data_IF_812514874853
#
_entry.id   IF_812514874853
#
_cell.length_a   1.000
_cell.length_b   1.000
_cell.length_c   1.000
_cell.angle_alpha   90.00
_cell.angle_beta   90.00
_cell.angle_gamma   90.00
#
_symmetry.space_group_name_H-M   'P 1'
#
loop_
_entity.id
_entity.type
_entity.pdbx_description
1 polymer ?
#
# COMPACT_ATOMS: atom_id res chain seq x y z
N UNK A 1 -0.11 35.84 18.51
CA UNK A 1 -0.93 35.55 18.14
C UNK A 1 -0.49 34.67 16.66
N UNK A 2 0.74 33.82 16.48
CA UNK A 2 1.08 32.89 15.80
C UNK A 2 0.98 31.40 16.44
N UNK A 3 1.84 32.06 17.80
CA UNK A 3 1.42 30.55 18.54
C UNK A 3 -0.04 29.96 18.46
N UNK A 4 -0.93 31.13 18.84
CA UNK A 4 -2.13 30.75 19.45
C UNK A 4 -2.76 29.97 18.23
N UNK A 5 -2.71 30.83 16.63
CA UNK A 5 -2.87 30.29 15.48
C UNK A 5 -2.31 28.69 15.18
N UNK A 6 -1.07 29.01 15.49
CA UNK A 6 -0.61 27.36 15.03
C UNK A 6 -1.12 26.22 16.16
N UNK A 7 -1.37 26.66 17.32
CA UNK A 7 -1.99 25.72 18.23
C UNK A 7 -3.58 25.13 17.86
N UNK A 8 -4.68 26.63 17.10
CA UNK A 8 -5.66 26.19 16.71
C UNK A 8 -5.69 25.27 15.67
N UNK A 9 -4.42 25.06 14.48
CA UNK A 9 -4.75 24.76 13.51
C UNK A 9 -4.41 23.06 14.07
N UNK A 10 -3.29 22.70 14.75
CA UNK A 10 -2.79 21.49 15.39
C UNK A 10 -4.19 20.79 16.18
N UNK A 11 -5.00 21.67 17.12
CA UNK A 11 -6.10 20.80 17.35
C UNK A 11 -7.23 20.11 16.07
N UNK A 12 -7.30 21.14 15.57
CA UNK A 12 -7.99 20.73 14.21
C UNK A 12 -7.60 19.58 13.37
N UNK A 13 -6.13 19.57 13.24
CA UNK A 13 -5.94 18.81 12.35
C UNK A 13 -6.05 17.05 13.03
N UNK A 14 -6.29 17.01 14.59
CA UNK A 14 -6.10 16.07 15.08
C UNK A 14 -7.61 15.31 15.25
N UNK A 15 -8.56 16.84 15.16
CA UNK A 15 -9.70 16.61 14.61
C UNK A 15 -10.28 15.50 13.65
N UNK A 16 -9.74 16.27 12.52
CA UNK A 16 -9.81 15.83 11.38
C UNK A 16 -9.09 14.05 11.19
N UNK A 17 -7.88 14.21 11.59
CA UNK A 17 -7.57 13.02 11.66
C UNK A 17 -8.35 11.58 12.51
N UNK A 18 -8.75 11.97 13.32
CA UNK A 18 -9.36 11.03 14.06
C UNK A 18 -10.74 10.76 13.84
N UNK A 19 -11.61 11.61 12.73
CA UNK A 19 -12.81 11.56 12.04
C UNK A 19 -12.29 10.55 10.76
N UNK A 20 -11.66 10.56 10.00
CA UNK A 20 -11.09 10.10 9.02
C UNK A 20 -10.49 8.50 9.91
N UNK A 21 -9.98 8.19 10.59
CA UNK A 21 -9.49 6.72 11.25
C UNK A 21 -11.17 5.87 11.73
N UNK A 22 -12.40 7.28 12.03
CA UNK A 22 -13.54 6.31 12.69
C UNK A 22 -14.16 6.08 11.08
N UNK A 23 -14.10 7.03 10.21
CA UNK A 23 -14.56 6.82 8.73
C UNK A 23 -14.28 5.56 8.00
N UNK A 24 -12.26 5.07 8.10
CA UNK A 24 -12.69 4.21 7.56
C UNK A 24 -12.39 3.14 8.65
N UNK A 25 -12.20 3.24 9.61
CA UNK A 25 -13.01 1.59 10.24
C UNK A 25 -14.39 1.32 10.27
N UNK A 26 -15.45 2.01 10.01
CA UNK A 26 -16.55 1.86 9.35
C UNK A 26 -16.73 1.67 8.05
N UNK A 27 -15.82 1.72 7.43
CA UNK A 27 -15.85 1.30 5.95
C UNK A 27 -15.79 -0.10 5.93
N UNK A 28 -14.36 -0.28 6.55
CA UNK A 28 -13.74 -1.55 7.00
C UNK A 28 -14.65 -2.44 7.81
N UNK A 29 -15.87 -2.24 8.20
CA UNK A 29 -16.65 -2.62 8.99
C UNK A 29 -17.50 -3.50 7.99
N UNK A 30 -18.18 -2.36 7.55
CA UNK A 30 -18.96 -3.14 6.34
C UNK A 30 -18.25 -3.45 4.82
N UNK A 31 -17.32 -3.62 4.43
CA UNK A 31 -16.49 -4.20 3.34
C UNK A 31 -14.97 -3.89 3.69
N UNK A 32 -14.41 -4.83 4.23
CA UNK A 32 -12.84 -4.74 4.16
C UNK A 32 -12.49 -4.41 2.95
N UNK A 33 -12.53 -5.00 1.64
CA UNK A 33 -11.70 -5.26 0.60
C UNK A 33 -12.15 -3.90 -0.10
N UNK A 34 -13.34 -3.19 0.32
CA UNK A 34 -13.55 -1.95 -0.65
C UNK A 34 -13.13 -0.72 0.21
N UNK A 35 -12.62 -0.97 1.38
CA UNK A 35 -11.89 -0.24 2.40
C UNK A 35 -10.67 -0.26 1.99
N UNK A 36 -9.87 -1.24 2.50
CA UNK A 36 -8.40 -1.64 1.55
C UNK A 36 -8.68 -0.87 0.10
N UNK A 37 -9.09 -0.83 -1.02
CA UNK A 37 -9.36 -0.08 -2.43
C UNK A 37 -9.46 1.32 -2.48
N UNK A 38 -10.36 1.62 -1.13
CA UNK A 38 -10.38 3.51 -0.99
C UNK A 38 -9.20 3.88 -0.51
N UNK A 39 -8.30 3.16 0.76
CA UNK A 39 -6.89 3.66 0.72
C UNK A 39 -5.83 3.69 0.10
N UNK A 40 -5.99 2.72 -1.55
CA UNK A 40 -5.50 3.16 -2.57
C UNK A 40 -5.73 3.53 -3.62
N UNK A 41 -6.79 3.97 -3.84
CA UNK A 41 -7.44 4.87 -4.48
C UNK A 41 -6.70 6.43 -4.68
N UNK A 42 -6.34 6.42 -6.38
CA UNK A 42 -5.42 7.63 -6.64
C UNK A 42 -6.53 8.71 -6.71
N UNK A 43 -6.51 9.74 -5.96
CA UNK A 43 -7.55 11.10 -5.97
C UNK A 43 -6.82 12.20 -6.89
N UNK A 44 -7.12 12.35 -7.59
CA UNK A 44 -6.97 13.68 -8.72
C UNK A 44 -6.30 15.10 -8.34
N UNK A 45 -7.38 15.43 -7.74
CA UNK A 45 -8.02 16.41 -6.85
C UNK A 45 -6.84 17.16 -5.92
N UNK A 46 -5.29 15.99 -5.47
CA UNK A 46 -4.78 15.98 -4.03
C UNK A 46 -3.91 15.66 -5.41
N UNK A 47 -3.11 15.88 -6.67
CA UNK A 47 -2.11 15.64 -7.67
C UNK A 47 -1.80 14.38 -7.41
N UNK A 48 -3.13 13.39 -7.91
CA UNK A 48 -2.92 12.21 -8.11
C UNK A 48 -2.17 11.23 -6.76
N UNK A 49 -2.09 11.59 -5.67
CA UNK A 49 -1.78 10.76 -4.71
C UNK A 49 -2.94 9.84 -3.95
N UNK A 50 -2.47 8.95 -3.28
CA UNK A 50 -3.12 7.83 -2.79
C UNK A 50 -3.80 8.71 -1.41
N UNK A 51 -4.55 7.97 -0.43
CA UNK A 51 -4.82 8.52 0.78
C UNK A 51 -3.78 7.68 1.41
N UNK A 52 -3.56 6.60 1.30
CA UNK A 52 -2.42 6.03 2.11
C UNK A 52 -1.18 6.47 2.18
N UNK A 53 -0.83 7.36 0.97
CA UNK A 53 0.30 8.56 0.68
C UNK A 53 0.27 9.38 1.65
N UNK A 54 -1.48 10.53 1.31
CA UNK A 54 -0.83 11.71 2.65
C UNK A 54 -1.13 11.47 3.73
N UNK A 55 -1.75 9.70 4.30
CA UNK A 55 -1.33 9.65 5.54
C UNK A 55 -0.41 9.41 6.39
N UNK A 56 0.53 9.18 5.61
CA UNK A 56 2.03 8.46 5.40
C UNK A 56 2.80 10.03 6.00
N UNK A 57 2.91 10.76 4.69
CA UNK A 57 3.08 12.11 4.83
C UNK A 57 2.82 13.09 5.72
N UNK A 58 1.55 13.26 6.36
CA UNK A 58 1.15 13.80 7.66
C UNK A 58 1.38 13.12 9.18
N UNK A 59 2.52 12.08 8.38
CA UNK A 59 2.41 11.46 10.30
C UNK A 59 0.95 10.52 11.03
N UNK A 60 0.08 10.64 10.28
CA UNK A 60 -0.94 10.62 10.66
C UNK A 60 -1.08 9.03 12.31
N UNK A 61 -1.04 9.49 12.88
CA UNK A 61 -0.83 8.27 14.05
C UNK A 61 -2.10 7.30 13.89
N UNK A 62 -3.13 8.31 14.08
CA UNK A 62 -4.18 7.36 14.54
C UNK A 62 -5.03 7.14 13.25
N UNK A 63 -4.93 7.34 12.00
CA UNK A 63 -4.72 6.57 11.16
C UNK A 63 -4.18 5.17 10.82
N UNK A 64 -2.96 5.50 10.93
CA UNK A 64 -2.16 4.07 11.24
C UNK A 64 -1.99 3.12 11.71
N UNK A 65 -2.63 3.39 12.95
CA UNK A 65 -3.21 2.36 13.60
C UNK A 65 -4.24 1.56 13.52
N UNK A 66 -5.34 1.81 12.67
CA UNK A 66 -6.69 1.02 11.89
C UNK A 66 -6.11 0.49 11.21
N UNK A 67 -6.48 -1.41 11.49
CA UNK A 67 -7.08 -2.51 10.81
C UNK A 67 -6.61 -2.67 9.58
N UNK A 68 -7.21 -2.20 8.46
CA UNK A 68 -7.51 -1.75 7.01
C UNK A 68 -5.81 -0.84 6.89
N UNK A 69 -5.30 -0.65 7.46
CA UNK A 69 -4.10 0.10 7.08
C UNK A 69 -3.03 -0.81 7.00
N UNK A 70 -2.94 -1.53 7.92
CA UNK A 70 -2.03 -2.60 8.05
C UNK A 70 -2.73 -3.75 7.26
N UNK A 71 -3.49 -4.27 6.59
CA UNK A 71 -4.22 -5.30 6.08
C UNK A 71 -3.82 -4.77 4.02
N UNK A 72 -3.78 -3.00 4.28
CA UNK A 72 -3.26 -2.66 2.69
C UNK A 72 -1.76 -2.76 2.93
N UNK A 73 -1.21 -2.64 3.48
CA UNK A 73 0.29 -2.63 3.39
C UNK A 73 0.64 -4.24 3.84
N UNK A 74 0.06 -4.73 3.95
CA UNK A 74 0.14 -6.35 3.80
C UNK A 74 0.02 -6.78 2.44
N UNK A 75 -1.08 -6.39 1.93
CA UNK A 75 -1.50 -6.97 0.46
C UNK A 75 -0.71 -6.28 -0.70
N UNK A 76 -0.16 -4.82 -0.35
CA UNK A 76 0.67 -4.60 -1.35
C UNK A 76 2.30 -5.21 -0.90
N UNK A 77 2.67 -5.55 0.10
CA UNK A 77 3.98 -6.03 0.20
C UNK A 77 3.78 -7.52 -0.35
N UNK A 78 2.55 -8.56 0.06
CA UNK A 78 2.69 -9.50 -0.69
C UNK A 78 2.59 -10.02 -2.23
N UNK A 79 1.95 -8.67 -2.72
CA UNK A 79 1.75 -8.72 -4.04
C UNK A 79 2.99 -8.31 -5.08
N UNK A 80 3.62 -7.50 -4.10
CA UNK A 80 5.43 -7.66 -4.69
C UNK A 80 5.97 -8.70 -4.72
N UNK A 81 6.00 -9.70 -3.54
CA UNK A 81 6.69 -10.73 -3.30
C UNK A 81 5.94 -11.79 -4.13
N UNK A 82 4.61 -11.86 -4.36
CA UNK A 82 4.07 -12.60 -5.60
C UNK A 82 4.59 -12.63 -7.13
N UNK A 83 4.92 -11.52 -7.04
CA UNK A 83 5.36 -11.03 -8.21
C UNK A 83 6.71 -11.53 -8.68
N UNK A 84 7.53 -11.30 -7.48
CA UNK A 84 8.69 -11.73 -7.43
C UNK A 84 9.08 -12.94 -7.09
N UNK A 85 7.81 -14.22 -6.88
CA UNK A 85 8.60 -14.90 -6.90
C UNK A 85 8.08 -15.95 -7.62
N UNK A 86 6.94 -15.10 -8.84
CA UNK A 86 6.85 -15.73 -9.80
C UNK A 86 8.14 -15.18 -11.22
N UNK A 87 8.87 -14.33 -10.87
CA UNK A 87 10.06 -14.15 -11.78
C UNK A 87 10.67 -15.03 -11.49
N UNK A 88 10.99 -15.46 -10.36
CA UNK A 88 12.32 -16.24 -9.74
C UNK A 88 12.23 -17.87 -9.83
N UNK A 89 10.75 -18.32 -9.98
CA UNK A 89 10.56 -19.66 -10.23
C UNK A 89 10.42 -19.74 -11.74
N UNK A 90 9.67 -19.04 -12.54
CA UNK A 90 10.28 -18.35 -14.07
C UNK A 90 11.33 -18.51 -14.42
N UNK A 91 12.63 -17.74 -14.04
CA UNK A 91 13.87 -18.04 -14.09
C UNK A 91 14.37 -19.57 -13.89
N UNK A 92 14.28 -19.80 -12.74
CA UNK A 92 15.02 -20.93 -12.30
C UNK A 92 14.37 -22.36 -13.52
N UNK A 93 13.03 -22.16 -13.59
CA UNK A 93 12.80 -23.22 -14.45
C UNK A 93 13.43 -23.18 -15.92
N UNK A 94 14.14 -22.16 -16.23
CA UNK A 94 14.89 -21.56 -18.09
C UNK A 94 16.14 -22.63 -17.37
N UNK A 95 16.63 -22.18 -16.56
CA UNK A 95 17.92 -22.60 -16.46
C UNK A 95 17.97 -24.14 -16.54
N UNK A 96 17.28 -25.38 -16.91
CA UNK A 96 17.90 -26.57 -16.92
C UNK A 96 17.46 -26.69 -18.25
N UNK A 97 16.20 -26.03 -18.84
CA UNK A 97 15.94 -25.94 -20.47
C UNK A 97 17.13 -25.75 -21.07
N UNK A 98 17.96 -24.31 -20.94
CA UNK A 98 19.05 -24.27 -21.77
C UNK A 98 20.12 -25.46 -21.54
N UNK A 99 20.30 -25.62 -20.37
CA UNK A 99 21.64 -26.52 -20.19
C UNK A 99 21.56 -28.29 -20.99
N UNK A 100 19.97 -28.61 -21.11
CA UNK A 100 19.78 -29.54 -22.00
C UNK A 100 19.41 -29.70 -23.49
N UNK A 101 19.11 -28.76 -23.78
CA UNK A 101 18.96 -28.45 -25.08
C UNK A 101 20.61 -27.74 -26.09
N UNK A 102 21.33 -27.36 -24.84
CA UNK A 102 22.59 -26.95 -25.17
C UNK A 102 23.82 -28.08 -25.52
N UNK A 103 23.57 -28.94 -24.81
CA UNK A 103 24.89 -30.45 -24.81
C UNK A 103 23.64 -31.56 -25.02
N UNK A 104 22.79 -31.03 -25.99
CA UNK A 104 22.25 -32.74 -27.21
C UNK A 104 22.60 -32.10 -28.37
N UNK A 105 22.90 -31.17 -29.00
CA UNK A 105 23.39 -30.49 -30.37
C UNK A 105 24.92 -31.51 -30.66
N UNK A 106 24.38 -32.84 -31.56
CA UNK A 106 25.73 -33.32 -32.35
C UNK A 106 26.14 -32.87 -33.17
N UNK A 107 27.69 -32.20 -32.75
CA UNK A 107 28.45 -31.68 -34.06
C UNK A 107 28.75 -33.14 -34.88
N UNK A 108 27.92 -32.81 -36.09
CA UNK A 108 28.38 -33.55 -37.00
C UNK A 108 29.02 -32.72 -38.75
#
# INVERSE_FOLDING_TARGET
ITAYLKHKFLVQSLEFETYAAIFIDKCYEYNEKRACELLLRRIPLFGNVTCMQVAISSESKELLKTVCFHQTLNQIWYNKLSLTNRQTTAKLLLIPSILTFGLIAPWE
#
